data_IF_554362051604
#
_entry.id   IF_554362051604
#
_cell.length_a   1.000
_cell.length_b   1.000
_cell.length_c   1.000
_cell.angle_alpha   90.00
_cell.angle_beta   90.00
_cell.angle_gamma   90.00
#
_symmetry.space_group_name_H-M   'P 1'
#
loop_
_entity.id
_entity.type
_entity.pdbx_description
1 polymer ?
#
# COMPACT_ATOMS: atom_id res chain seq x y z
N UNK A 1 1.32 -9.57 5.81
CA UNK A 1 0.31 -8.81 4.51
C UNK A 1 -0.68 -9.66 4.29
N UNK A 2 -2.10 -9.61 4.37
CA UNK A 2 -3.30 -10.11 4.33
C UNK A 2 -4.37 -9.15 3.66
N UNK A 3 -5.30 -9.73 2.88
CA UNK A 3 -6.04 -8.74 2.16
C UNK A 3 -7.95 -8.74 2.89
N UNK A 4 -7.84 -7.21 3.13
CA UNK A 4 -8.92 -7.28 4.01
C UNK A 4 -10.42 -6.43 3.15
N UNK A 5 -11.23 -6.85 3.73
CA UNK A 5 -12.86 -6.06 2.71
C UNK A 5 -13.11 -5.13 3.92
N UNK A 6 -13.56 -3.93 3.32
CA UNK A 6 -13.99 -2.72 4.10
C UNK A 6 -15.22 -2.16 3.53
N UNK A 7 -16.43 -1.71 3.65
CA UNK A 7 -17.46 -1.60 3.22
C UNK A 7 -17.45 -2.42 1.50
N UNK A 8 -17.17 -3.26 0.93
CA UNK A 8 -17.11 -3.88 -0.40
C UNK A 8 -15.82 -3.70 -0.52
N UNK A 9 -14.83 -2.51 -0.16
CA UNK A 9 -13.54 -1.90 -0.97
C UNK A 9 -11.94 -3.02 -0.71
N UNK A 10 -11.80 -3.66 -1.49
CA UNK A 10 -10.63 -4.40 -1.38
C UNK A 10 -9.14 -3.69 -0.44
N UNK A 11 -8.59 -3.95 0.66
CA UNK A 11 -7.71 -3.03 1.06
C UNK A 11 -6.95 -4.43 1.25
N UNK A 12 -5.40 -3.86 0.82
CA UNK A 12 -4.24 -4.70 1.14
C UNK A 12 -3.11 -3.76 1.61
N UNK A 13 -3.10 -4.71 2.57
CA UNK A 13 -1.49 -4.19 3.87
C UNK A 13 -0.09 -4.54 2.88
N UNK A 14 0.58 -3.45 2.73
CA UNK A 14 1.70 -4.02 1.59
C UNK A 14 2.90 -2.88 2.08
N UNK A 15 4.03 -3.23 2.29
CA UNK A 15 5.33 -1.76 2.82
C UNK A 15 5.47 -1.49 1.33
N UNK A 16 5.63 0.13 1.80
CA UNK A 16 5.92 0.53 0.50
C UNK A 16 8.09 0.14 0.55
N UNK A 17 8.35 -0.10 -0.57
CA UNK A 17 9.50 -0.16 -0.68
C UNK A 17 10.23 0.37 -1.81
N UNK A 18 11.81 0.68 -1.14
CA UNK A 18 12.52 1.93 -2.12
C UNK A 18 12.97 1.26 -3.97
N UNK A 19 12.51 2.07 -4.56
CA UNK A 19 12.42 1.86 -6.18
C UNK A 19 13.83 2.91 -6.57
N UNK A 20 14.82 2.78 -6.72
CA UNK A 20 15.78 4.06 -7.50
C UNK A 20 15.02 5.12 -6.42
N UNK A 21 14.83 6.49 -6.76
CA UNK A 21 14.24 7.64 -5.89
C UNK A 21 13.03 7.48 -5.35
N UNK A 22 12.09 6.71 -5.50
CA UNK A 22 10.56 6.83 -5.14
C UNK A 22 10.52 5.42 -4.42
N UNK A 23 8.88 5.39 -3.52
CA UNK A 23 8.44 4.51 -3.10
C UNK A 23 7.69 3.98 -3.65
N UNK A 24 7.38 2.53 -3.70
CA UNK A 24 7.15 1.88 -4.53
C UNK A 24 6.14 0.71 -3.37
N UNK A 25 4.55 0.83 -3.84
CA UNK A 25 3.64 -0.52 -3.36
C UNK A 25 3.38 -1.20 -3.75
N UNK A 26 3.48 -2.19 -4.14
CA UNK A 26 3.14 -3.20 -5.78
C UNK A 26 1.66 -4.09 -5.52
N UNK A 27 0.65 -3.39 -6.82
CA UNK A 27 -0.50 -4.21 -6.21
C UNK A 27 -1.04 -5.30 -7.10
N UNK A 28 -2.50 -6.38 -7.18
CA UNK A 28 -2.45 -7.11 -7.84
C UNK A 28 -2.47 -6.90 -8.90
N UNK A 29 -2.18 -7.78 -10.38
CA UNK A 29 -1.80 -7.51 -11.68
C UNK A 29 -3.10 -7.37 -12.12
N UNK A 30 -4.85 -7.29 -11.83
CA UNK A 30 -5.94 -7.31 -12.23
C UNK A 30 -6.51 -6.12 -11.92
N UNK A 31 -5.80 -5.10 -11.10
CA UNK A 31 -6.00 -4.06 -11.31
C UNK A 31 -5.65 -2.84 -11.81
N UNK A 32 -4.81 -3.57 -12.80
CA UNK A 32 -4.76 -2.88 -14.40
C UNK A 32 -5.69 -1.61 -14.81
N UNK A 33 -5.28 -0.62 -15.16
CA UNK A 33 -6.31 -0.15 -15.38
C UNK A 33 -7.54 0.85 -14.58
N UNK A 34 -7.35 0.59 -13.38
CA UNK A 34 -8.28 0.65 -12.39
C UNK A 34 -7.73 1.96 -12.06
N UNK A 35 -8.22 3.25 -11.35
CA UNK A 35 -7.95 4.14 -10.70
C UNK A 35 -7.71 3.51 -9.03
N UNK A 36 -6.38 3.74 -8.28
CA UNK A 36 -5.93 3.50 -7.49
C UNK A 36 -5.61 4.35 -6.16
N UNK A 37 -6.43 4.28 -4.59
CA UNK A 37 -5.80 5.11 -3.82
C UNK A 37 -4.66 4.61 -2.72
N UNK A 38 -3.89 5.38 -2.64
CA UNK A 38 -2.90 4.74 -1.57
C UNK A 38 -3.36 5.82 0.12
N UNK A 39 -3.43 4.75 1.05
CA UNK A 39 -3.38 5.72 2.24
C UNK A 39 -2.43 4.89 3.32
N UNK A 40 -1.69 6.34 3.59
CA UNK A 40 -0.86 5.61 4.78
C UNK A 40 -1.30 5.60 5.96
N UNK A 41 -0.68 4.47 6.83
CA UNK A 41 -1.24 4.33 7.99
C UNK A 41 -0.28 4.03 9.34
N UNK A 42 0.95 4.28 8.77
CA UNK A 42 1.98 4.57 9.82
C UNK A 42 3.37 5.56 8.92
N UNK A 43 3.86 6.21 9.57
CA UNK A 43 5.19 6.86 9.35
C UNK A 43 6.39 6.23 9.34
N UNK A 44 7.05 6.63 8.32
CA UNK A 44 8.36 5.64 8.35
C UNK A 44 9.43 6.15 9.32
N UNK A 45 9.28 6.96 10.31
CA UNK A 45 10.00 7.63 11.01
C UNK A 45 9.28 7.47 12.68
N UNK A 46 8.65 7.22 12.48
CA UNK A 46 8.15 6.58 14.32
C UNK A 46 9.04 5.28 14.30
N UNK A 47 9.98 5.65 14.61
CA UNK A 47 11.16 4.33 15.49
C UNK A 47 11.06 5.45 16.72
N UNK A 48 10.03 4.78 18.17
CA UNK A 48 10.44 6.19 19.29
C UNK A 48 11.61 6.11 19.55
N UNK A 49 11.82 7.16 20.33
CA UNK A 49 12.94 7.36 21.05
C UNK A 49 13.71 6.99 20.94
#
# INVERSE_FOLDING_TARGET
MGTFELEGEEIIDREAKEFGGSAHVTVPKDWRGADVKVIRVTDPDNQDE
#
